data_IF_488930181742
#
_entry.id   IF_488930181742
#
_cell.length_a   1.000
_cell.length_b   1.000
_cell.length_c   1.000
_cell.angle_alpha   90.00
_cell.angle_beta   90.00
_cell.angle_gamma   90.00
#
_symmetry.space_group_name_H-M   'P 1'
#
loop_
_entity.id
_entity.type
_entity.pdbx_description
1 polymer ?
#
# COMPACT_ATOMS: atom_id res chain seq x y z
N UNK A 1 13.47 5.79 -0.28
CA UNK A 1 13.68 5.72 -1.48
C UNK A 1 13.25 3.86 -1.69
N UNK A 2 12.81 4.20 -3.01
CA UNK A 2 11.95 2.51 -3.06
C UNK A 2 12.63 1.21 -3.95
N UNK A 3 13.69 1.86 -4.27
CA UNK A 3 14.89 0.72 -4.80
C UNK A 3 16.34 0.65 -3.98
N UNK A 4 15.82 -1.25 -3.44
CA UNK A 4 17.18 -1.06 -2.45
C UNK A 4 18.68 -1.35 -3.49
N UNK A 5 19.02 -1.66 -4.69
CA UNK A 5 19.81 -1.49 -5.51
C UNK A 5 20.46 -0.09 -5.48
N UNK A 6 19.87 1.29 -5.27
CA UNK A 6 20.47 1.92 -5.33
C UNK A 6 20.95 3.17 -4.06
N UNK A 7 20.94 2.30 -3.24
CA UNK A 7 20.86 2.62 -1.83
C UNK A 7 22.42 3.20 -1.85
N UNK A 8 22.99 2.54 -2.70
CA UNK A 8 24.57 3.23 -2.31
C UNK A 8 24.71 4.15 -2.93
N UNK A 9 24.46 4.48 -4.14
CA UNK A 9 24.12 5.74 -4.47
C UNK A 9 23.70 6.33 -4.60
N UNK A 10 22.77 6.54 -3.89
CA UNK A 10 21.80 7.48 -3.41
C UNK A 10 22.47 7.97 -1.50
N UNK A 11 23.40 7.67 -1.16
CA UNK A 11 23.59 7.48 0.03
C UNK A 11 24.85 8.65 -0.30
N UNK A 12 25.77 8.59 -1.18
CA UNK A 12 26.75 9.33 -1.83
C UNK A 12 26.48 10.36 -2.16
N UNK A 13 24.96 10.53 -3.39
CA UNK A 13 24.52 11.60 -3.31
C UNK A 13 24.02 12.57 -2.41
N UNK A 14 23.53 11.87 -0.99
CA UNK A 14 23.08 12.63 0.40
C UNK A 14 24.29 12.85 1.02
N UNK A 15 25.26 12.43 1.00
CA UNK A 15 26.39 13.00 2.12
C UNK A 15 26.66 13.84 1.96
N UNK A 16 26.49 15.09 1.32
CA UNK A 16 26.40 16.39 1.27
C UNK A 16 25.64 17.36 2.02
N UNK A 17 24.33 16.71 2.61
CA UNK A 17 23.37 16.92 3.31
C UNK A 17 23.14 16.18 4.96
N UNK A 18 22.95 16.93 5.76
CA UNK A 18 21.70 15.86 7.01
C UNK A 18 21.27 15.38 7.25
N UNK A 19 20.73 14.19 6.10
CA UNK A 19 19.83 13.41 6.20
C UNK A 19 20.43 11.65 5.88
N UNK A 20 19.31 11.25 6.68
CA UNK A 20 19.79 9.71 6.25
C UNK A 20 18.59 9.14 5.54
N UNK A 21 19.47 8.42 4.72
CA UNK A 21 18.48 7.05 3.04
C UNK A 21 18.48 6.28 3.82
N UNK A 22 16.99 6.24 3.67
CA UNK A 22 16.26 4.72 4.16
C UNK A 22 15.63 4.59 3.05
N UNK A 23 15.75 2.47 2.53
CA UNK A 23 15.28 2.04 1.44
C UNK A 23 13.69 1.78 1.90
N UNK A 24 12.43 1.86 1.16
CA UNK A 24 11.22 2.47 2.02
C UNK A 24 10.21 2.55 0.50
N UNK A 25 8.89 1.42 0.67
CA UNK A 25 8.22 1.26 -0.05
C UNK A 25 6.71 2.20 0.05
N UNK A 26 7.23 3.05 1.46
CA UNK A 26 6.16 3.83 1.68
C UNK A 26 6.38 5.23 0.84
N UNK A 27 6.73 5.34 -0.52
CA UNK A 27 7.38 6.46 -1.01
C UNK A 27 6.46 6.82 -2.40
N UNK A 28 4.94 7.07 -1.94
CA UNK A 28 3.63 6.86 -2.56
C UNK A 28 4.50 8.67 -3.67
N UNK A 29 3.92 9.54 -3.06
CA UNK A 29 4.33 10.88 -3.28
C UNK A 29 5.24 10.70 -4.85
N UNK A 30 6.57 10.14 -4.60
CA UNK A 30 7.68 9.58 -5.04
C UNK A 30 7.16 9.02 -6.46
N UNK A 31 6.52 8.22 -5.55
CA UNK A 31 5.94 7.06 -6.97
C UNK A 31 5.19 7.80 -8.14
N UNK A 32 3.97 8.73 -7.23
CA UNK A 32 3.37 9.59 -8.50
C UNK A 32 4.13 10.36 -9.11
N UNK A 33 5.22 11.04 -8.50
CA UNK A 33 5.66 11.77 -9.21
C UNK A 33 6.80 11.76 -10.47
N UNK A 34 7.38 10.16 -10.65
CA UNK A 34 8.10 9.16 -11.39
C UNK A 34 7.10 8.66 -12.65
N UNK A 35 5.92 8.49 -12.24
CA UNK A 35 4.88 8.45 -13.02
C UNK A 35 4.65 9.56 -14.13
N UNK A 36 4.18 10.49 -13.31
CA UNK A 36 4.05 11.76 -14.17
C UNK A 36 4.45 12.28 -14.93
N UNK A 37 6.14 11.87 -14.44
CA UNK A 37 6.86 12.67 -15.15
C UNK A 37 7.60 11.78 -16.69
N UNK A 38 7.61 10.24 -16.12
CA UNK A 38 7.69 9.43 -17.09
C UNK A 38 6.62 9.36 -18.21
N UNK A 39 4.96 9.64 -18.20
CA UNK A 39 3.96 9.93 -18.95
C UNK A 39 4.12 11.37 -20.18
N UNK A 40 4.76 12.76 -19.17
CA UNK A 40 4.92 13.87 -19.71
C UNK A 40 6.20 14.54 -19.87
N UNK A 41 7.35 14.06 -19.08
CA UNK A 41 8.06 15.34 -18.83
C UNK A 41 9.32 14.44 -19.81
N UNK A 42 9.79 12.95 -19.51
CA UNK A 42 10.91 12.51 -20.29
C UNK A 42 10.18 12.14 -21.84
N UNK A 43 9.25 12.11 -22.39
CA UNK A 43 8.78 12.06 -23.73
C UNK A 43 9.24 13.13 -25.05
N UNK A 44 9.35 14.08 -23.97
CA UNK A 44 9.72 15.31 -24.90
C UNK A 44 10.89 15.55 -24.25
N UNK A 45 12.13 15.09 -23.79
CA UNK A 45 13.09 15.21 -23.63
C UNK A 45 14.18 14.92 -24.80
N UNK A 46 15.41 15.70 -25.21
CA UNK A 46 16.23 15.22 -26.05
C UNK A 46 16.77 13.89 -25.94
N UNK A 47 16.80 13.01 -26.90
CA UNK A 47 17.54 11.63 -26.70
C UNK A 47 16.56 10.27 -25.99
N UNK A 48 15.63 10.71 -25.43
CA UNK A 48 14.46 10.28 -24.97
C UNK A 48 13.85 8.87 -26.24
N UNK A 49 14.58 7.66 -25.73
CA UNK A 49 13.66 6.23 -26.77
C UNK A 49 12.86 5.96 -25.68
N UNK A 50 11.51 5.67 -25.95
CA UNK A 50 10.29 4.66 -25.32
C UNK A 50 10.97 3.66 -25.33
N UNK A 51 11.30 2.46 -26.41
CA UNK A 51 12.38 1.32 -25.87
C UNK A 51 12.92 0.69 -25.20
N UNK A 52 13.97 2.21 -24.61
CA UNK A 52 14.59 1.38 -23.64
C UNK A 52 13.97 2.15 -21.93
N UNK A 53 12.74 2.71 -21.71
CA UNK A 53 12.02 3.24 -20.77
C UNK A 53 10.64 1.54 -20.35
N UNK A 54 10.99 0.79 -21.02
CA UNK A 54 9.75 -0.64 -21.22
C UNK A 54 11.11 -1.56 -20.05
N UNK A 55 11.26 -1.42 -19.57
CA UNK A 55 11.58 -2.30 -18.79
C UNK A 55 11.20 -3.00 -17.68
N UNK A 56 9.97 -3.41 -18.26
CA UNK A 56 8.67 -3.85 -17.53
C UNK A 56 8.63 -4.92 -16.31
N UNK A 57 9.60 -5.21 -15.98
CA UNK A 57 9.92 -6.21 -15.20
C UNK A 57 9.61 -5.90 -13.64
N UNK A 58 8.49 -6.50 -12.70
CA UNK A 58 8.37 -6.00 -11.70
C UNK A 58 9.55 -5.96 -10.69
N UNK A 59 10.13 -5.21 -10.29
CA UNK A 59 11.64 -4.61 -9.73
C UNK A 59 12.15 -5.91 -8.99
N UNK A 60 13.07 -6.95 -9.00
CA UNK A 60 13.36 -8.46 -9.01
C UNK A 60 13.82 -7.69 -7.26
N UNK A 61 14.22 -6.60 -6.92
CA UNK A 61 14.05 -6.65 -5.45
C UNK A 61 12.67 -7.19 -4.55
N UNK A 62 11.52 -6.83 -5.26
CA UNK A 62 10.05 -7.34 -4.79
C UNK A 62 9.97 -8.73 -5.26
N UNK A 63 10.66 -9.43 -5.25
CA UNK A 63 10.68 -10.72 -6.21
C UNK A 63 9.83 -11.97 -4.46
N UNK A 64 9.41 -12.77 -4.98
CA UNK A 64 7.91 -13.05 -4.36
C UNK A 64 8.91 -13.94 -3.01
N UNK A 65 9.03 -13.74 -1.96
CA UNK A 65 9.64 -14.28 -0.81
C UNK A 65 7.77 -14.87 -0.84
N UNK A 66 8.21 -16.27 0.18
CA UNK A 66 7.40 -16.97 1.04
C UNK A 66 7.15 -16.21 1.99
N UNK A 67 5.74 -15.94 2.30
CA UNK A 67 5.07 -14.71 3.33
C UNK A 67 5.36 -15.68 4.56
N UNK A 68 6.03 -14.86 5.46
CA UNK A 68 5.70 -15.44 7.05
C UNK A 68 5.14 -14.97 7.66
N UNK A 69 4.96 -15.79 9.09
CA UNK A 69 3.93 -15.95 10.04
C UNK A 69 3.83 -14.56 10.62
N UNK A 70 2.72 -14.02 10.39
CA UNK A 70 1.70 -12.61 11.57
C UNK A 70 2.84 -12.91 12.73
N UNK A 71 3.12 -11.81 13.31
CA UNK A 71 3.80 -11.69 15.04
C UNK A 71 2.06 -11.54 15.70
N UNK A 72 2.69 -12.48 16.92
CA UNK A 72 1.36 -12.46 17.40
C UNK A 72 0.62 -11.43 18.00
N UNK A 73 1.66 -10.19 18.45
CA UNK A 73 1.42 -8.69 18.54
C UNK A 73 0.37 -8.00 17.52
N UNK A 74 1.04 -8.52 16.26
CA UNK A 74 0.22 -8.00 14.81
C UNK A 74 -1.39 -9.14 14.32
N UNK A 75 -1.76 -9.81 15.08
CA UNK A 75 -2.88 -10.73 15.11
C UNK A 75 -4.14 -10.03 15.27
N UNK A 76 -4.90 -10.06 14.46
CA UNK A 76 -6.21 -9.21 14.91
C UNK A 76 -6.86 -10.65 14.80
N UNK A 77 -8.11 -10.66 15.57
CA UNK A 77 -9.61 -11.67 15.56
C UNK A 77 -10.08 -12.41 14.60
N UNK A 78 -10.69 -11.13 13.69
CA UNK A 78 -11.63 -10.95 12.47
C UNK A 78 -10.82 -10.11 11.60
N UNK A 79 -11.57 -10.59 10.24
CA UNK A 79 -10.85 -9.41 9.03
C UNK A 79 -12.40 -9.53 8.43
N UNK A 80 -12.38 -8.19 7.69
CA UNK A 80 -13.69 -8.42 6.55
C UNK A 80 -13.31 -7.20 5.44
N UNK A 81 -13.40 -7.75 4.03
CA UNK A 81 -12.98 -7.02 2.73
C UNK A 81 -14.64 -6.21 2.77
N UNK A 82 -13.68 -4.98 2.66
CA UNK A 82 -14.83 -3.67 2.75
C UNK A 82 -14.79 -2.82 1.54
N UNK A 83 -15.25 -1.90 1.03
CA UNK A 83 -15.13 -0.63 -0.34
C UNK A 83 -15.78 0.72 0.62
N UNK A 84 -15.35 1.61 0.59
CA UNK A 84 -15.54 2.89 0.92
C UNK A 84 -15.12 3.56 0.01
N UNK A 85 -16.49 4.85 -0.48
CA UNK A 85 -16.31 5.59 -1.90
C UNK A 85 -15.41 6.66 -2.04
N UNK A 86 -14.62 6.56 -2.88
CA UNK A 86 -13.62 7.45 -3.01
C UNK A 86 -13.51 8.69 -2.14
N UNK A 87 -14.82 9.08 -2.47
CA UNK A 87 -15.53 10.62 -1.89
C UNK A 87 -15.11 10.73 -0.55
N UNK A 88 -15.25 9.37 0.39
CA UNK A 88 -14.86 9.60 1.36
C UNK A 88 -13.31 10.09 2.15
N UNK A 89 -12.66 9.74 1.29
CA UNK A 89 -11.43 10.30 1.34
C UNK A 89 -10.80 11.61 0.42
N UNK A 90 -11.90 12.15 0.02
CA UNK A 90 -11.86 13.58 -0.64
C UNK A 90 -11.96 14.72 0.55
N UNK A 91 -11.59 16.20 0.36
CA UNK A 91 -12.04 17.13 1.16
C UNK A 91 -13.66 17.45 1.45
N UNK A 92 -14.19 16.82 2.84
CA UNK A 92 -15.79 17.16 3.00
C UNK A 92 -16.09 15.29 3.02
N UNK A 93 -15.11 14.36 3.04
CA UNK A 93 -15.63 13.24 3.20
C UNK A 93 -15.37 12.57 5.04
N UNK A 94 -15.81 11.60 4.94
CA UNK A 94 -15.72 11.16 6.90
C UNK A 94 -14.25 10.14 6.90
N UNK A 95 -12.93 10.12 6.03
CA UNK A 95 -12.19 10.12 6.31
C UNK A 95 -10.72 11.10 6.55
N UNK A 96 -10.04 11.29 7.39
CA UNK A 96 -9.11 12.77 7.49
C UNK A 96 -8.13 12.67 8.36
N UNK A 97 -7.51 13.02 8.45
CA UNK A 97 -5.85 12.80 9.47
C UNK A 97 -6.36 13.02 10.81
N UNK A 98 -7.66 13.60 11.09
CA UNK A 98 -7.96 13.69 12.89
C UNK A 98 -9.04 12.34 13.09
N UNK A 99 -8.99 11.97 12.18
CA UNK A 99 -10.02 10.64 12.82
C UNK A 99 -9.84 9.46 12.31
N UNK A 100 -8.60 9.24 11.73
CA UNK A 100 -7.92 8.02 11.37
C UNK A 100 -7.21 7.10 12.26
N UNK A 101 -7.17 7.80 13.68
CA UNK A 101 -5.97 7.19 14.41
C UNK A 101 -5.00 6.96 14.18
N UNK A 102 -4.35 5.84 14.65
CA UNK A 102 -2.96 5.91 14.08
C UNK A 102 -2.94 5.48 12.96
N UNK A 103 -1.50 6.02 11.50
CA UNK A 103 -1.39 6.04 10.29
C UNK A 103 -1.20 6.83 9.47
N UNK A 104 -1.54 6.20 7.97
CA UNK A 104 -1.46 7.92 6.99
C UNK A 104 -2.30 7.58 6.18
N UNK A 105 -2.35 8.62 5.22
CA UNK A 105 -2.88 8.53 3.82
C UNK A 105 -2.22 8.97 3.00
N UNK A 106 -1.45 8.39 2.28
CA UNK A 106 -1.61 8.21 1.00
C UNK A 106 -2.15 9.39 0.05
N UNK A 107 -1.39 10.00 -1.48
CA UNK A 107 -2.02 11.05 -1.62
C UNK A 107 -2.74 10.44 -2.88
N UNK A 108 -4.10 11.00 -3.14
CA UNK A 108 -5.23 10.35 -4.69
C UNK A 108 -4.90 11.28 -5.27
N UNK A 109 -5.23 10.75 -6.31
CA UNK A 109 -5.04 11.09 -8.37
C UNK A 109 -5.98 11.68 -8.06
N UNK A 110 -6.36 12.94 -8.49
CA UNK A 110 -7.78 13.43 -8.62
C UNK A 110 -8.76 13.28 -9.66
N UNK A 111 -7.44 12.34 -10.69
CA UNK A 111 -8.32 12.03 -11.79
C UNK A 111 -8.92 10.99 -11.80
N UNK A 112 -8.94 10.35 -10.93
CA UNK A 112 -9.92 8.78 -10.14
C UNK A 112 -11.16 9.55 -10.16
N UNK A 113 -12.15 8.27 -10.45
CA UNK A 113 -13.97 8.83 -10.23
C UNK A 113 -14.40 8.85 -8.20
N UNK A 114 -14.69 10.42 -8.43
CA UNK A 114 -15.48 10.27 -6.92
C UNK A 114 -16.37 9.25 -6.40
N UNK A 115 -16.65 8.78 -7.43
CA UNK A 115 -17.89 7.02 -7.31
C UNK A 115 -17.24 5.92 -7.29
N UNK A 116 -15.96 5.87 -7.25
CA UNK A 116 -15.13 4.45 -7.29
C UNK A 116 -14.81 3.75 -5.70
N UNK A 117 -15.36 2.72 -6.13
CA UNK A 117 -15.08 2.21 -4.65
C UNK A 117 -13.48 1.82 -4.42
N UNK A 118 -12.56 2.33 -2.90
CA UNK A 118 -11.69 2.00 -2.55
C UNK A 118 -11.82 0.48 -1.79
N UNK A 119 -11.01 -0.67 -1.94
CA UNK A 119 -11.34 -2.06 -1.75
C UNK A 119 -10.58 -1.54 -0.41
N UNK A 120 -10.88 -1.85 0.91
CA UNK A 120 -9.74 -2.27 1.99
C UNK A 120 -10.35 -3.96 2.47
N UNK A 121 -9.67 -4.17 3.60
CA UNK A 121 -9.62 -4.81 4.65
C UNK A 121 -9.57 -4.31 5.58
N UNK A 122 -10.50 -4.27 6.70
CA UNK A 122 -10.80 -4.13 8.08
C UNK A 122 -10.72 -4.84 9.23
N UNK A 123 -9.48 -5.15 10.09
CA UNK A 123 -9.30 -5.82 11.06
C UNK A 123 -10.19 -5.79 12.22
N UNK A 124 -10.96 -6.73 13.01
CA UNK A 124 -11.30 -6.21 14.14
C UNK A 124 -10.87 -7.10 15.51
N UNK A 125 -10.84 -6.16 16.45
CA UNK A 125 -10.44 -6.78 17.60
C UNK A 125 -10.67 -6.02 18.68
N UNK A 126 -10.31 -7.13 19.66
CA UNK A 126 -10.75 -6.49 21.43
C UNK A 126 -9.43 -5.65 21.86
N UNK A 127 -8.56 -5.51 21.26
CA UNK A 127 -7.51 -4.17 21.57
C UNK A 127 -7.03 -3.27 20.17
N UNK A 128 -7.52 -2.76 20.03
CA UNK A 128 -7.44 -2.05 18.67
C UNK A 128 -6.63 -0.73 18.71
N UNK A 129 -6.46 -0.48 19.89
CA UNK A 129 -5.43 0.60 20.13
C UNK A 129 -3.43 -0.18 20.21
N UNK A 130 -3.84 -1.00 20.62
CA UNK A 130 -2.65 -1.91 20.99
C UNK A 130 -2.26 -2.05 19.25
N UNK A 131 -2.84 -2.52 18.89
CA UNK A 131 -2.89 -3.36 17.33
C UNK A 131 -2.00 -2.52 16.24
N UNK A 132 -3.33 -1.59 16.47
CA UNK A 132 -3.03 -0.12 15.38
C UNK A 132 -1.37 0.56 15.86
N UNK A 133 -1.19 0.56 16.61
CA UNK A 133 0.36 1.18 17.79
C UNK A 133 1.26 0.00 17.06
N UNK A 134 1.36 -1.08 17.30
CA UNK A 134 1.99 -2.26 16.73
C UNK A 134 2.18 -2.48 15.55
N UNK A 135 1.22 -1.76 14.54
CA UNK A 135 0.99 -1.87 13.55
C UNK A 135 1.76 -0.72 12.33
N UNK A 136 1.89 0.31 13.70
CA UNK A 136 2.29 1.74 12.97
C UNK A 136 3.89 1.58 13.12
N UNK A 137 4.52 0.60 14.18
CA UNK A 137 5.54 0.48 14.07
C UNK A 137 6.32 -0.43 13.11
N UNK A 138 5.38 -0.88 12.03
CA UNK A 138 5.32 -1.29 10.87
C UNK A 138 5.47 -0.42 9.26
N UNK A 139 6.44 -0.28 8.75
CA UNK A 139 5.89 -0.17 7.24
C UNK A 139 5.08 -0.57 6.58
N UNK A 140 3.86 -0.25 6.81
CA UNK A 140 3.01 -0.81 6.35
C UNK A 140 2.76 -0.73 4.66
N UNK A 141 3.40 -1.31 3.44
CA UNK A 141 3.36 -1.05 1.54
C UNK A 141 2.24 -1.58 1.34
N UNK A 142 1.24 -2.31 1.61
CA UNK A 142 0.09 -2.64 1.13
C UNK A 142 -0.33 -4.09 1.35
N UNK A 143 -1.55 -4.73 0.63
CA UNK A 143 -1.99 -5.72 0.97
C UNK A 143 -1.90 -6.74 -0.57
N UNK A 144 -2.00 -7.89 -0.27
CA UNK A 144 -2.26 -9.09 -1.59
C UNK A 144 -2.72 -9.79 -1.37
N UNK A 145 -3.53 -10.47 -2.40
CA UNK A 145 -4.36 -11.38 -2.45
C UNK A 145 -4.01 -12.77 -2.91
N UNK A 146 -2.84 -13.78 -2.25
CA UNK A 146 -2.16 -15.02 -3.52
C UNK A 146 -3.36 -15.95 -3.55
N UNK A 147 -4.33 -16.09 -4.37
CA UNK A 147 -5.15 -16.95 -4.46
C UNK A 147 -4.46 -18.53 -5.52
N UNK A 148 -3.49 -18.31 -5.83
CA UNK A 148 -2.56 -19.93 -5.80
C UNK A 148 -2.74 -20.80 -4.38
N UNK A 149 -2.04 -20.05 -3.10
CA UNK A 149 -1.97 -20.55 -1.89
C UNK A 149 -3.27 -20.22 -1.08
N UNK A 150 -4.09 -19.62 -1.46
CA UNK A 150 -5.21 -19.24 -0.76
C UNK A 150 -4.95 -18.09 0.55
N UNK A 151 -4.40 -17.29 0.36
CA UNK A 151 -3.36 -15.97 1.09
C UNK A 151 -4.11 -14.71 0.89
N UNK A 152 -4.28 -13.59 2.09
CA UNK A 152 -4.63 -12.32 2.19
C UNK A 152 -3.13 -12.19 3.27
N UNK A 153 -1.96 -11.64 2.29
CA UNK A 153 -1.07 -11.17 2.62
C UNK A 153 -0.22 -9.78 2.91
N UNK A 154 -0.57 -9.27 4.31
CA UNK A 154 0.03 -8.21 4.33
C UNK A 154 1.83 -7.62 4.05
N UNK A 155 1.63 -6.80 3.46
CA UNK A 155 3.70 -6.35 2.67
C UNK A 155 3.73 -5.18 4.08
N UNK A 156 4.72 -5.36 4.11
CA UNK A 156 5.95 -4.68 5.35
C UNK A 156 7.34 -3.93 4.65
N UNK A 157 7.83 -2.94 4.89
CA UNK A 157 9.21 -3.06 4.97
C UNK A 157 9.34 -3.01 3.07
N UNK A 158 10.85 -3.26 2.80
CA UNK A 158 10.89 -3.41 1.19
C UNK A 158 10.22 -4.54 0.78
N UNK A 159 10.99 -6.10 1.78
CA UNK A 159 10.57 -7.02 1.08
C UNK A 159 10.29 -8.21 2.31
N UNK A 160 9.28 -7.75 3.24
CA UNK A 160 8.87 -8.35 4.35
C UNK A 160 7.28 -8.25 3.43
N UNK A 161 6.97 -10.00 4.10
CA UNK A 161 5.49 -10.40 3.66
C UNK A 161 5.48 -11.23 4.97
N UNK A 162 3.76 -10.98 5.29
CA UNK A 162 3.72 -11.85 6.50
C UNK A 162 1.74 -12.53 5.90
N UNK A 163 1.60 -13.45 6.48
CA UNK A 163 0.31 -14.33 5.97
C UNK A 163 -0.32 -13.62 7.04
N UNK A 164 -1.30 -12.75 6.33
CA UNK A 164 -2.49 -12.16 7.73
C UNK A 164 -3.58 -13.41 7.84
N UNK A 165 -4.16 -14.02 6.59
CA UNK A 165 -4.88 -15.06 6.68
C UNK A 165 -5.08 -15.99 5.45
N UNK A 166 -5.76 -16.77 6.20
CA UNK A 166 -6.19 -17.70 4.70
C UNK A 166 -7.37 -17.55 4.31
N UNK A 167 -7.39 -17.82 2.82
CA UNK A 167 -8.93 -17.17 2.32
C UNK A 167 -9.59 -18.62 2.04
N UNK A 168 -10.67 -18.85 2.64
CA UNK A 168 -11.76 -19.62 2.04
C UNK A 168 -12.43 -19.27 1.09
N UNK A 169 -13.69 -20.17 0.45
CA UNK A 169 -13.72 -19.86 -0.96
C UNK A 169 -14.76 -18.86 -1.27
N UNK A 170 -15.48 -17.95 -0.28
CA UNK A 170 -16.21 -17.01 -0.13
C UNK A 170 -15.53 -16.05 -0.25
N UNK A 171 -14.06 -16.57 0.58
CA UNK A 171 -13.35 -14.66 0.88
C UNK A 171 -12.68 -14.88 -0.18
N UNK A 172 -11.88 -16.06 -0.97
CA UNK A 172 -11.51 -15.87 -2.35
C UNK A 172 -12.23 -15.00 -3.35
N UNK A 173 -13.82 -14.92 -3.59
CA UNK A 173 -14.27 -14.22 -4.33
C UNK A 173 -14.51 -12.66 -3.89
N UNK A 174 -14.19 -12.69 -2.70
CA UNK A 174 -14.18 -11.03 -1.83
C UNK A 174 -12.65 -10.53 -2.62
N UNK A 175 -11.83 -11.52 -2.23
CA UNK A 175 -10.27 -10.95 -2.57
C UNK A 175 -10.03 -10.85 -3.84
N UNK A 176 -10.91 -11.62 -4.80
CA UNK A 176 -10.76 -11.13 -6.23
C UNK A 176 -11.22 -9.84 -6.47
N UNK A 177 -12.42 -9.50 -6.18
CA UNK A 177 -12.87 -8.13 -5.81
C UNK A 177 -12.21 -7.01 -5.41
N UNK A 178 -11.32 -7.42 -4.13
CA UNK A 178 -10.46 -6.40 -3.52
C UNK A 178 -9.56 -6.37 -4.89
N UNK A 179 -8.52 -7.58 -5.33
CA UNK A 179 -7.83 -7.10 -6.16
C UNK A 179 -7.90 -6.30 -7.36
N UNK A 180 -9.40 -6.59 -8.15
CA UNK A 180 -9.71 -5.67 -8.95
C UNK A 180 -9.80 -4.63 -8.74
N UNK A 181 -10.63 -4.08 -7.96
CA UNK A 181 -11.03 -2.68 -7.59
C UNK A 181 -9.81 -1.74 -7.22
N UNK A 182 -8.87 -2.84 -6.54
CA UNK A 182 -7.36 -1.96 -6.25
C UNK A 182 -6.79 -1.64 -6.99
N UNK A 183 -6.60 -2.50 -8.41
CA UNK A 183 -6.32 -2.25 -9.93
C UNK A 183 -6.73 -1.27 -10.61
N UNK A 184 -7.99 -1.28 -10.84
CA UNK A 184 -8.90 -0.50 -11.60
C UNK A 184 -8.64 0.71 -10.88
N UNK A 185 -8.25 1.23 -9.41
CA UNK A 185 -7.62 2.86 -9.09
C UNK A 185 -6.09 2.89 -8.71
N UNK A 186 -5.47 2.27 -9.71
CA UNK A 186 -3.82 2.10 -9.73
C UNK A 186 -3.41 2.06 -8.51
N UNK A 187 -3.51 0.45 -7.84
CA UNK A 187 -3.10 0.41 -6.65
C UNK A 187 -3.74 0.86 -5.57
N UNK A 188 -4.57 2.01 -5.57
CA UNK A 188 -5.30 2.34 -4.24
C UNK A 188 -6.15 1.16 -3.17
N UNK A 189 -5.58 1.10 -1.76
CA UNK A 189 -6.38 0.59 -0.93
C UNK A 189 -6.42 0.76 0.34
N UNK A 190 -6.80 0.44 1.16
CA UNK A 190 -6.44 0.64 2.62
C UNK A 190 -6.82 -0.72 3.40
N UNK A 191 -5.72 -0.36 4.41
CA UNK A 191 -6.60 -1.32 5.96
C UNK A 191 -6.56 -0.38 6.86
N UNK A 192 -7.57 -0.79 7.78
CA UNK A 192 -8.43 -0.30 8.70
C UNK A 192 -8.23 -1.32 10.32
N UNK A 193 -7.91 -0.98 11.62
CA UNK A 193 -8.31 -1.63 13.15
C UNK A 193 -9.02 -1.27 13.55
N UNK A 194 -9.95 -2.00 13.71
CA UNK A 194 -11.25 -1.36 14.48
C UNK A 194 -11.61 -1.91 15.98
N UNK A 195 -12.47 -2.16 16.71
CA UNK A 195 -13.25 -2.92 17.66
C UNK A 195 -13.93 -3.04 17.01
N UNK A 196 -15.08 -2.71 16.79
CA UNK A 196 -16.12 -2.95 16.21
C UNK A 196 -16.94 -2.27 14.42
N UNK A 197 -17.46 -2.71 13.95
CA UNK A 197 -18.06 -2.04 12.75
C UNK A 197 -18.40 -0.86 12.34
N UNK A 198 -19.31 -0.38 13.87
CA UNK A 198 -19.78 0.85 13.97
C UNK A 198 -18.69 2.01 14.56
N UNK A 199 -17.46 1.36 15.20
CA UNK A 199 -16.68 2.17 15.75
C UNK A 199 -15.73 2.99 14.70
N UNK A 200 -15.37 4.18 15.44
CA UNK A 200 -13.98 4.97 14.41
C UNK A 200 -12.81 4.06 14.38
N UNK A 201 -11.71 4.18 13.93
CA UNK A 201 -10.70 3.37 13.82
C UNK A 201 -9.80 3.71 14.60
N UNK A 202 -8.86 2.89 14.85
CA UNK A 202 -8.01 2.91 16.66
C UNK A 202 -6.47 3.50 15.26
N UNK A 203 -6.41 2.94 13.92
CA UNK A 203 -5.54 2.46 13.22
C UNK A 203 -6.36 2.50 11.22
N UNK A 204 -5.80 3.61 10.71
CA UNK A 204 -5.94 3.35 9.36
C UNK A 204 -5.19 3.93 8.30
N UNK A 205 -5.01 3.08 7.22
CA UNK A 205 -3.43 3.40 6.18
C UNK A 205 -4.26 3.00 4.67
N UNK A 206 -4.41 4.52 4.13
CA UNK A 206 -4.60 4.10 2.75
C UNK A 206 -3.38 4.29 1.74
N UNK A 207 -2.83 3.10 1.27
CA UNK A 207 -2.15 2.86 0.62
C UNK A 207 -1.95 2.86 -0.90
N UNK A 208 -1.06 2.64 -1.68
CA UNK A 208 -0.80 2.39 -3.39
C UNK A 208 0.42 2.00 -3.41
N UNK A 209 -0.04 0.20 -4.18
CA UNK A 209 0.39 -0.39 -4.55
C UNK A 209 1.68 0.10 -5.44
N UNK A 210 3.00 0.25 -5.46
CA UNK A 210 4.24 0.70 -6.70
C UNK A 210 3.86 0.02 -7.67
N UNK A 211 3.92 0.76 -8.49
CA UNK A 211 3.85 0.65 -9.87
C UNK A 211 4.94 -0.45 -10.22
N UNK A 212 4.51 -1.17 -11.36
CA UNK A 212 5.04 -2.05 -11.83
C UNK A 212 6.76 -1.71 -12.83
N UNK A 213 6.13 -0.60 -13.21
CA UNK A 213 7.29 0.17 -14.35
C UNK A 213 8.01 0.92 -14.14
N UNK A 214 7.98 1.33 -12.71
CA UNK A 214 9.39 2.17 -12.13
C UNK A 214 9.66 1.21 -11.05
#
# INVERSE_FOLDING_TARGET
FFRGAMFNMINIALSDIDVVGRASRCTFSLAQWLEERNDSVYPQMEGYRQSMAASTARPSFLDIRTPSKLPDALRGEKYAFVGLPLAEFLPGGGVDSENIGVGNLCPIDPKLPADAFVQGVVILTQRPDALASWMAGTELAGLTCDFKRNNLIVQTDIDTEYLLARLDDVQREEGAAFEEGKKVLGGLHFISVQRDEDDDPAGFWLLRSLPTGI
#
